data_IF_991572405512
#
_entry.id   IF_991572405512
#
_cell.length_a   1.000
_cell.length_b   1.000
_cell.length_c   1.000
_cell.angle_alpha   90.00
_cell.angle_beta   90.00
_cell.angle_gamma   90.00
#
_symmetry.space_group_name_H-M   'P 1'
#
loop_
_entity.id
_entity.type
_entity.pdbx_description
1 polymer ?
#
# COMPACT_ATOMS: atom_id res chain seq x y z
N UNK A 1 14.29 1.13 -4.57
CA UNK A 1 15.39 -0.21 -4.98
C UNK A 1 15.52 0.51 -6.53
N UNK A 2 16.62 0.82 -7.16
CA UNK A 2 17.35 0.53 -8.09
C UNK A 2 18.50 0.16 -8.65
N UNK A 3 18.48 -0.93 -9.68
CA UNK A 3 19.42 -2.03 -9.46
C UNK A 3 20.86 -2.53 -8.41
N UNK A 4 19.97 -2.92 -7.22
CA UNK A 4 20.38 -4.02 -6.42
C UNK A 4 20.83 -5.38 -6.46
N UNK A 5 21.74 -5.87 -7.10
CA UNK A 5 22.12 -7.50 -6.80
C UNK A 5 22.38 -7.91 -5.38
N UNK A 6 21.28 -9.08 -5.52
CA UNK A 6 20.71 -9.95 -4.57
C UNK A 6 21.62 -11.57 -4.65
N UNK A 7 22.11 -12.15 -3.66
CA UNK A 7 22.55 -13.18 -3.60
C UNK A 7 21.96 -14.48 -3.51
N UNK A 8 20.96 -14.24 -3.27
CA UNK A 8 19.64 -15.11 -3.17
C UNK A 8 18.07 -14.75 -3.91
N UNK A 9 17.64 -15.85 -4.31
CA UNK A 9 15.85 -15.14 -4.22
C UNK A 9 14.96 -15.51 -3.26
N UNK A 10 15.30 -15.65 -2.28
CA UNK A 10 14.89 -15.45 -1.10
C UNK A 10 15.04 -13.66 -0.43
N UNK A 11 16.42 -13.49 -0.92
CA UNK A 11 16.71 -12.37 -0.31
C UNK A 11 16.00 -11.24 -1.30
N UNK A 12 16.22 -11.16 -2.73
CA UNK A 12 15.10 -10.91 -3.40
C UNK A 12 13.71 -10.82 -2.65
N UNK A 13 13.00 -11.84 -2.61
CA UNK A 13 11.94 -11.96 -2.02
C UNK A 13 11.11 -10.73 -1.06
N UNK A 14 12.01 -11.10 -0.02
CA UNK A 14 11.81 -10.38 1.36
C UNK A 14 12.47 -8.74 0.78
N UNK A 15 12.87 -8.20 0.04
CA UNK A 15 13.18 -7.18 -0.43
C UNK A 15 11.83 -6.39 -0.82
N UNK A 16 11.43 -6.98 -1.82
CA UNK A 16 10.47 -6.84 -2.67
C UNK A 16 9.23 -6.67 -2.16
N UNK A 17 8.93 -7.85 -0.80
CA UNK A 17 7.69 -7.62 -0.15
C UNK A 17 7.65 -6.09 1.09
N UNK A 18 8.93 -5.96 1.54
CA UNK A 18 8.79 -4.40 2.25
C UNK A 18 9.07 -3.62 1.07
N UNK A 19 9.26 -3.88 -0.02
CA UNK A 19 9.19 -2.40 -0.78
C UNK A 19 7.94 -1.91 -1.22
N UNK A 20 7.28 -3.33 -1.50
CA UNK A 20 5.34 -3.07 -1.77
C UNK A 20 4.68 -2.98 -0.33
N UNK A 21 4.92 -3.12 0.61
CA UNK A 21 3.92 -3.55 1.96
C UNK A 21 4.52 -2.13 2.81
N UNK A 22 5.55 -1.89 3.20
CA UNK A 22 6.15 -1.09 3.84
C UNK A 22 6.14 0.17 3.02
N UNK A 23 7.07 0.30 1.81
CA UNK A 23 7.03 1.66 1.28
C UNK A 23 6.13 2.07 0.36
N UNK A 24 5.47 1.10 -0.76
CA UNK A 24 4.67 1.23 -1.65
C UNK A 24 3.44 1.43 -1.34
N UNK A 25 2.70 0.48 -0.59
CA UNK A 25 1.25 0.91 0.18
C UNK A 25 1.18 1.55 0.79
N UNK A 26 1.92 1.63 1.68
CA UNK A 26 1.74 2.62 3.18
C UNK A 26 2.15 3.77 2.80
N UNK A 27 3.15 4.27 2.20
CA UNK A 27 4.31 5.32 2.25
C UNK A 27 4.59 6.12 0.95
N UNK A 28 4.14 5.84 -0.24
CA UNK A 28 4.16 6.72 -1.59
C UNK A 28 3.13 7.15 -1.70
N UNK A 29 3.32 8.49 -1.90
CA UNK A 29 2.08 9.34 -1.98
C UNK A 29 1.90 9.41 -3.81
N UNK A 30 0.69 9.23 -4.42
CA UNK A 30 0.68 9.45 -6.17
C UNK A 30 -0.15 10.70 -6.32
N UNK A 31 0.25 11.81 -6.73
CA UNK A 31 -0.60 12.72 -7.50
C UNK A 31 -1.84 12.96 -8.11
N UNK A 32 -1.88 11.34 -8.66
CA UNK A 32 -3.01 10.43 -9.31
C UNK A 32 -4.19 10.51 -8.34
N UNK A 33 -3.38 9.94 -7.09
CA UNK A 33 -4.50 9.95 -5.74
C UNK A 33 -4.52 10.94 -4.73
N UNK A 34 -4.74 12.53 -5.27
CA UNK A 34 -4.22 13.27 -4.04
C UNK A 34 -3.54 13.69 -3.65
N UNK A 35 -2.20 13.07 -3.68
CA UNK A 35 -1.44 12.92 -2.85
C UNK A 35 -1.62 11.95 -1.77
N UNK A 36 -2.22 11.21 -1.97
CA UNK A 36 -2.55 9.93 -0.58
C UNK A 36 -1.64 8.98 -1.25
N UNK A 37 -0.98 7.55 -0.19
CA UNK A 37 -0.38 6.62 -0.40
C UNK A 37 -2.04 5.83 -0.64
N UNK A 38 -1.58 4.85 -1.72
CA UNK A 38 -2.62 3.72 -2.21
C UNK A 38 -3.57 3.36 -1.28
N UNK A 39 -3.17 2.84 0.33
CA UNK A 39 -3.28 2.37 1.13
C UNK A 39 -4.71 3.56 2.22
N UNK A 40 -3.83 4.69 2.19
CA UNK A 40 -4.68 5.75 2.24
C UNK A 40 -5.99 6.15 1.40
N UNK A 41 -6.18 5.86 0.58
CA UNK A 41 -6.77 6.21 -1.17
C UNK A 41 -7.58 5.10 -0.31
N UNK A 42 -7.18 3.98 -0.92
CA UNK A 42 -8.23 3.01 -0.39
C UNK A 42 -9.57 2.76 1.31
N UNK A 43 -8.59 3.24 1.48
CA UNK A 43 -9.29 3.51 3.02
C UNK A 43 -10.14 4.84 3.43
N UNK A 44 -9.97 5.41 2.39
CA UNK A 44 -10.54 7.00 2.45
C UNK A 44 -12.53 6.90 1.25
N UNK A 45 -11.90 5.50 0.25
CA UNK A 45 -13.07 4.94 -0.64
C UNK A 45 -13.72 3.88 -0.79
N UNK A 46 -13.28 3.57 0.58
CA UNK A 46 -14.29 2.21 0.98
C UNK A 46 -15.32 2.18 1.35
N UNK A 47 -15.94 2.29 0.70
CA UNK A 47 -17.64 2.54 1.57
C UNK A 47 -17.47 1.75 2.89
N UNK A 48 -17.92 2.91 3.65
CA UNK A 48 -17.91 2.53 5.28
C UNK A 48 -19.00 1.35 5.15
N UNK A 49 -18.99 -0.11 5.41
CA UNK A 49 -19.63 -1.30 5.69
C UNK A 49 -21.51 -0.15 6.02
N UNK A 50 -22.47 -0.08 5.25
CA UNK A 50 -23.97 0.48 5.19
C UNK A 50 -24.66 -0.15 6.30
N UNK A 51 -23.99 -1.06 7.24
CA UNK A 51 -24.49 -1.36 8.17
C UNK A 51 -24.55 -0.61 9.68
N UNK A 52 -23.80 0.10 10.35
CA UNK A 52 -23.85 0.87 11.28
C UNK A 52 -24.50 1.72 11.33
N UNK A 53 -25.57 2.02 10.03
CA UNK A 53 -26.09 3.37 9.74
C UNK A 53 -27.68 2.57 9.92
N UNK A 54 -28.31 1.43 10.35
CA UNK A 54 -29.31 0.58 9.80
C UNK A 54 -30.11 -0.08 10.96
N UNK A 55 -29.51 0.50 12.36
CA UNK A 55 -29.73 0.06 13.69
C UNK A 55 -30.03 1.15 15.07
N UNK A 56 -31.31 2.34 14.07
CA UNK A 56 -31.56 3.16 15.12
C UNK A 56 -33.16 3.41 15.02
#
# INVERSE_FOLDING_TARGET
>A
MHARTFETRDQAALEIFDYIECFYNRARTHSALGYLSPEEFERANRPEDDRRLKAA
#
